data_IF_261059011685
#
_entry.id   IF_261059011685
#
_cell.length_a   1.000
_cell.length_b   1.000
_cell.length_c   1.000
_cell.angle_alpha   90.00
_cell.angle_beta   90.00
_cell.angle_gamma   90.00
#
_symmetry.space_group_name_H-M   'P 1'
#
loop_
_entity.id
_entity.type
_entity.pdbx_description
1 polymer ?
#
# COMPACT_ATOMS: atom_id res chain seq x y z
N UNK A 1 21.28 23.23 8.97
CA UNK A 1 21.39 22.24 7.69
C UNK A 1 20.74 21.06 8.03
N UNK A 2 19.17 21.14 8.44
CA UNK A 2 18.47 19.86 9.36
C UNK A 2 18.38 18.78 8.30
N UNK A 3 19.71 17.36 8.63
CA UNK A 3 19.53 16.38 8.13
C UNK A 3 18.31 15.75 8.30
N UNK A 4 17.63 15.56 6.73
CA UNK A 4 16.43 15.20 6.78
C UNK A 4 16.71 13.38 7.21
N UNK A 5 16.29 13.20 8.06
CA UNK A 5 16.39 11.19 8.16
C UNK A 5 15.52 11.11 7.57
N UNK A 6 16.05 10.52 5.97
CA UNK A 6 15.36 9.45 4.76
C UNK A 6 15.03 8.20 6.27
N UNK A 7 14.35 8.09 6.49
CA UNK A 7 14.19 6.70 7.38
C UNK A 7 14.13 5.95 6.31
N UNK A 8 15.25 4.92 6.32
CA UNK A 8 15.28 3.83 6.02
C UNK A 8 14.11 3.16 5.35
N UNK A 9 13.71 2.30 4.37
CA UNK A 9 12.93 1.43 4.08
C UNK A 9 13.09 -0.02 4.82
N UNK A 10 12.30 -0.66 5.77
CA UNK A 10 12.20 -1.19 6.69
C UNK A 10 12.68 -2.72 6.08
N UNK A 11 13.74 -3.68 6.42
CA UNK A 11 13.74 -4.55 4.90
C UNK A 11 12.26 -5.47 4.62
N UNK A 12 13.09 -5.63 3.45
CA UNK A 12 11.76 -5.92 2.83
C UNK A 12 11.92 -7.38 3.19
N UNK A 13 10.44 -7.61 3.42
CA UNK A 13 10.47 -9.06 3.44
C UNK A 13 10.31 -9.59 2.19
N UNK A 14 10.47 -9.45 0.52
CA UNK A 14 10.03 -9.91 -0.28
C UNK A 14 10.80 -9.18 -1.35
N UNK A 15 11.61 -9.21 -2.80
CA UNK A 15 11.51 -8.30 -3.57
C UNK A 15 11.18 -7.60 -4.06
N UNK A 16 10.96 -6.29 -5.00
CA UNK A 16 10.58 -5.78 -5.90
C UNK A 16 9.52 -6.75 -6.51
N UNK A 17 8.47 -6.28 -6.77
CA UNK A 17 7.52 -7.10 -7.99
C UNK A 17 7.03 -5.73 -8.81
N UNK A 18 7.41 -6.56 -10.34
CA UNK A 18 6.11 -5.36 -11.30
C UNK A 18 5.16 -5.84 -11.03
N UNK A 19 3.74 -5.36 -11.34
CA UNK A 19 2.62 -5.37 -11.44
C UNK A 19 2.41 -4.77 -12.53
N UNK A 20 1.72 -6.29 -13.94
CA UNK A 20 1.61 -5.06 -15.14
C UNK A 20 0.14 -5.10 -15.44
N UNK A 21 -0.50 -6.08 -14.86
CA UNK A 21 -1.89 -6.68 -14.81
C UNK A 21 -2.70 -5.40 -14.37
N UNK A 22 -3.71 -4.97 -15.53
CA UNK A 22 -4.68 -4.10 -15.47
C UNK A 22 -6.13 -4.08 -14.34
N UNK A 23 -6.10 -5.39 -13.98
CA UNK A 23 -7.28 -5.89 -13.12
C UNK A 23 -6.69 -6.67 -12.45
N UNK A 24 -6.35 -6.96 -11.54
CA UNK A 24 -6.38 -7.91 -9.97
C UNK A 24 -6.60 -7.28 -8.51
N UNK A 25 -7.00 -8.83 -7.80
CA UNK A 25 -6.91 -8.37 -6.48
C UNK A 25 -6.30 -9.04 -5.82
N UNK A 26 -5.45 -8.51 -4.63
CA UNK A 26 -4.42 -8.90 -3.37
C UNK A 26 -4.66 -8.67 -2.26
N UNK A 27 -4.42 -9.71 -1.58
CA UNK A 27 -4.81 -9.26 -0.32
C UNK A 27 -3.63 -9.63 0.99
N UNK A 28 -2.86 -8.68 1.68
CA UNK A 28 -1.64 -9.13 2.46
C UNK A 28 -2.61 -8.95 4.24
N UNK A 29 -1.76 -10.19 4.94
CA UNK A 29 -1.87 -9.98 6.16
C UNK A 29 -0.93 -9.86 7.23
N UNK A 30 -0.80 -9.15 8.29
CA UNK A 30 0.38 -8.06 8.68
C UNK A 30 -0.13 -8.51 10.39
N UNK A 31 0.74 -9.55 11.62
CA UNK A 31 0.33 -9.16 12.67
C UNK A 31 1.44 -8.00 12.83
N UNK A 32 0.38 -6.91 13.78
CA UNK A 32 0.93 -6.35 14.37
C UNK A 32 1.46 -6.54 15.69
N UNK A 33 0.66 -7.15 16.80
CA UNK A 33 0.72 -7.34 18.10
C UNK A 33 0.01 -8.47 18.68
N UNK A 34 0.04 -9.33 20.04
CA UNK A 34 -0.97 -10.36 20.09
C UNK A 34 -2.17 -10.26 19.95
N UNK A 35 -2.87 -10.89 19.05
CA UNK A 35 -3.98 -11.09 18.47
C UNK A 35 -4.24 -9.87 17.77
N UNK A 36 -3.62 -9.04 17.60
CA UNK A 36 -4.06 -7.49 16.60
C UNK A 36 -3.20 -7.73 15.13
N UNK A 37 -4.11 -8.23 14.45
CA UNK A 37 -4.29 -8.21 12.88
C UNK A 37 -4.40 -7.08 12.08
N UNK A 38 -3.66 -6.67 10.71
CA UNK A 38 -4.19 -5.85 9.86
C UNK A 38 -4.15 -6.44 8.49
N UNK A 39 -5.38 -6.05 7.90
CA UNK A 39 -5.60 -6.90 6.50
C UNK A 39 -5.29 -5.73 5.50
N UNK A 40 -4.79 -6.00 4.06
CA UNK A 40 -4.45 -5.04 3.07
C UNK A 40 -4.89 -5.55 1.62
N UNK A 41 -6.23 -4.70 1.65
CA UNK A 41 -7.09 -5.79 0.08
C UNK A 41 -6.24 -4.21 -0.90
N UNK A 42 -5.33 -4.25 -1.87
CA UNK A 42 -5.04 -3.87 -2.92
C UNK A 42 -6.14 -4.13 -4.24
N UNK A 43 -6.64 -3.75 -4.79
CA UNK A 43 -7.15 -3.89 -6.09
C UNK A 43 -6.81 -3.15 -7.34
N UNK A 44 -7.27 -3.24 -8.20
CA UNK A 44 -6.94 -2.47 -9.49
C UNK A 44 -8.15 -2.96 -10.47
N UNK A 45 -8.98 -2.29 -11.07
CA UNK A 45 -9.72 -2.32 -12.13
C UNK A 45 -9.37 -1.33 -12.91
N UNK A 46 -8.94 -1.21 -14.21
CA UNK A 46 -8.18 -0.88 -15.03
C UNK A 46 -7.06 0.37 -14.79
N UNK A 47 -7.43 1.42 -14.67
CA UNK A 47 -6.87 2.20 -14.00
C UNK A 47 -6.97 2.49 -12.87
N UNK A 48 -7.86 2.18 -12.27
CA UNK A 48 -8.77 2.31 -10.74
C UNK A 48 -7.81 1.49 -9.67
N UNK A 49 -7.01 2.05 -9.13
CA UNK A 49 -6.40 1.22 -7.56
C UNK A 49 -7.27 2.03 -6.32
N UNK A 50 -7.36 0.67 -5.65
CA UNK A 50 -8.29 1.15 -4.25
C UNK A 50 -7.26 0.03 -3.32
N UNK A 51 -7.11 0.62 -2.81
CA UNK A 51 -6.85 0.29 -1.56
C UNK A 51 -7.19 0.17 0.09
N UNK A 52 -7.59 -1.23 0.73
CA UNK A 52 -8.90 -1.30 2.04
C UNK A 52 -8.10 -1.61 2.62
N UNK A 53 -7.77 -1.32 4.03
CA UNK A 53 -7.17 -1.45 5.35
C UNK A 53 -8.01 -1.73 6.19
N UNK A 54 -7.81 -3.30 6.90
CA UNK A 54 -8.73 -3.05 7.83
C UNK A 54 -8.17 -3.97 8.93
N UNK A 55 -8.09 -3.25 10.73
CA UNK A 55 -7.16 -3.45 11.62
C UNK A 55 -8.56 -4.71 12.27
N UNK A 56 -8.02 -6.31 12.23
CA UNK A 56 -8.85 -7.04 12.55
C UNK A 56 -8.50 -6.96 14.14
N UNK A 57 -9.65 -6.81 14.91
CA UNK A 57 -9.74 -6.91 16.39
C UNK A 57 -10.41 -6.71 17.07
N UNK A 58 -11.48 -5.72 16.96
CA UNK A 58 -12.58 -5.55 17.64
C UNK A 58 -14.33 -5.56 17.16
N UNK A 59 -15.25 -5.84 17.91
CA UNK A 59 -16.54 -5.83 17.43
C UNK A 59 -16.88 -4.38 16.38
N UNK A 60 -15.68 -3.23 16.12
CA UNK A 60 -15.93 -2.22 15.10
C UNK A 60 -14.71 -2.30 14.53
N UNK A 61 -14.50 -3.07 13.62
CA UNK A 61 -13.43 -3.17 12.44
C UNK A 61 -12.80 -1.74 11.78
N UNK A 62 -12.29 -0.83 12.10
CA UNK A 62 -11.49 0.55 11.81
C UNK A 62 -11.41 -0.35 10.54
N UNK A 63 -11.85 0.45 9.03
CA UNK A 63 -11.62 0.50 7.98
C UNK A 63 -11.53 1.75 7.19
N UNK A 64 -10.15 1.80 6.79
CA UNK A 64 -9.17 3.04 6.05
C UNK A 64 -9.29 2.77 4.23
N UNK A 65 -9.97 2.84 3.48
CA UNK A 65 -9.82 3.08 1.69
C UNK A 65 -9.36 4.62 1.35
N UNK A 66 -8.17 4.01 0.57
CA UNK A 66 -7.57 4.68 -0.24
C UNK A 66 -7.59 4.72 -1.72
N UNK A 67 -8.36 5.71 -2.75
CA UNK A 67 -7.99 5.11 -4.34
C UNK A 67 -7.22 6.20 -4.76
N UNK A 68 -6.32 5.56 -5.87
CA UNK A 68 -5.55 6.25 -6.84
C UNK A 68 -5.53 5.74 -8.53
N UNK A 69 -5.32 6.58 -9.26
CA UNK A 69 -5.37 5.95 -10.13
C UNK A 69 -3.55 5.79 -10.94
N UNK A 70 -3.34 4.68 -11.63
CA UNK A 70 -2.21 4.15 -12.22
C UNK A 70 -2.56 3.67 -13.70
N UNK A 71 -1.73 4.31 -14.19
CA UNK A 71 -1.40 4.18 -15.74
C UNK A 71 -0.29 3.52 -16.32
N UNK A 72 -0.39 2.51 -16.45
CA UNK A 72 0.82 0.92 -16.86
C UNK A 72 0.93 0.47 -15.41
N UNK A 73 2.27 -0.25 -15.20
CA UNK A 73 2.72 -0.88 -14.36
C UNK A 73 2.94 -0.32 -13.22
N UNK A 74 2.97 -1.18 -12.28
CA UNK A 74 3.06 -0.83 -10.81
C UNK A 74 3.81 -1.76 -10.05
N UNK A 75 4.99 -1.15 -8.85
CA UNK A 75 5.80 -1.97 -8.33
C UNK A 75 4.98 -1.82 -7.41
N UNK A 76 5.62 -2.90 -6.28
CA UNK A 76 4.67 -3.25 -4.99
C UNK A 76 6.34 -4.16 -4.29
N UNK A 77 6.35 -3.67 -2.79
CA UNK A 77 7.16 -4.22 -1.93
C UNK A 77 6.41 -4.60 -0.67
N UNK A 78 6.46 -5.99 -0.28
CA UNK A 78 5.87 -6.07 0.94
C UNK A 78 7.08 -5.73 2.13
N UNK A 79 6.75 -5.26 3.54
CA UNK A 79 7.80 -5.21 4.31
C UNK A 79 6.82 -5.68 5.71
N UNK A 80 7.83 -5.75 6.63
CA UNK A 80 6.97 -6.19 8.09
C UNK A 80 5.90 -5.80 8.07
N UNK A 81 5.98 -4.71 8.04
CA UNK A 81 4.46 -3.74 8.32
C UNK A 81 3.07 -3.58 7.98
N UNK A 82 3.80 -3.66 6.79
CA UNK A 82 2.70 -3.31 5.38
C UNK A 82 3.65 -3.41 3.86
N UNK A 83 3.00 -2.72 2.88
CA UNK A 83 2.98 -2.68 1.39
C UNK A 83 3.26 -1.41 1.20
N UNK A 84 4.33 -1.38 -0.06
CA UNK A 84 4.72 0.03 -0.62
C UNK A 84 4.53 -0.37 -2.11
N UNK A 85 3.56 1.02 -2.48
CA UNK A 85 3.59 0.63 -3.78
C UNK A 85 3.99 1.86 -4.91
N UNK A 86 4.28 1.85 -5.91
CA UNK A 86 5.03 2.81 -6.50
C UNK A 86 4.29 2.52 -8.24
N UNK A 87 4.00 4.15 -9.14
CA UNK A 87 3.86 3.97 -10.55
C UNK A 87 4.77 4.62 -10.80
N UNK A 88 4.62 4.37 -12.06
CA UNK A 88 5.35 5.43 -12.98
C UNK A 88 4.76 6.44 -13.46
N UNK A 89 3.23 6.36 -13.98
CA UNK A 89 2.74 7.32 -14.05
C UNK A 89 1.19 7.34 -13.47
N UNK A 90 0.98 7.34 -12.45
CA UNK A 90 0.30 7.86 -11.32
C UNK A 90 -0.80 9.17 -12.24
N UNK A 91 -1.55 9.19 -12.15
CA UNK A 91 -2.52 10.37 -12.86
C UNK A 91 -3.39 10.65 -11.60
N UNK A 92 -2.88 11.33 -10.52
CA UNK A 92 -3.73 11.60 -9.79
C UNK A 92 -4.95 12.63 -9.74
N UNK A 93 -6.10 12.52 -9.57
CA UNK A 93 -7.67 12.80 -9.47
C UNK A 93 -6.83 13.81 -7.84
N UNK A 94 -6.79 14.64 -8.37
CA UNK A 94 -6.90 15.58 -6.87
C UNK A 94 -5.58 15.40 -6.19
N UNK A 95 -4.49 15.71 -6.70
CA UNK A 95 -3.20 16.73 -5.33
C UNK A 95 -2.16 15.32 -4.63
N UNK A 96 -1.60 14.73 -5.03
CA UNK A 96 -0.55 14.01 -4.28
C UNK A 96 0.91 13.97 -4.86
N UNK A 97 2.03 14.86 -4.77
CA UNK A 97 3.48 14.71 -4.85
C UNK A 97 3.24 13.57 -4.25
N UNK A 98 4.43 12.28 -4.58
CA UNK A 98 5.14 11.44 -4.83
C UNK A 98 5.16 11.14 -2.57
N UNK A 99 3.68 10.97 -2.57
CA UNK A 99 3.58 10.38 -1.04
C UNK A 99 3.90 9.03 -0.52
N UNK A 100 4.88 8.42 0.02
CA UNK A 100 5.48 7.18 0.42
C UNK A 100 4.42 7.58 1.49
N UNK A 101 3.07 6.96 1.28
CA UNK A 101 1.92 6.76 2.37
C UNK A 101 2.37 5.55 2.97
N UNK A 102 2.52 5.77 4.50
CA UNK A 102 2.52 5.13 5.67
C UNK A 102 1.58 4.56 6.03
N UNK A 103 0.94 3.20 5.76
CA UNK A 103 -0.08 3.05 6.68
C UNK A 103 0.55 1.85 7.68
N UNK A 104 0.32 2.98 8.95
CA UNK A 104 0.49 2.04 10.20
C UNK A 104 -0.36 1.07 10.65
#
# INVERSE_FOLDING_TARGET
>A
MDERTFLHPENPLSGETSIDETDFVRVFSFAIEQDLGKVVSLSRTGRSVKVVIRYAQTENADETEESFEADGPMSLVEAVSGIYLTSSCALLSDRVRLRRTRFF
#
